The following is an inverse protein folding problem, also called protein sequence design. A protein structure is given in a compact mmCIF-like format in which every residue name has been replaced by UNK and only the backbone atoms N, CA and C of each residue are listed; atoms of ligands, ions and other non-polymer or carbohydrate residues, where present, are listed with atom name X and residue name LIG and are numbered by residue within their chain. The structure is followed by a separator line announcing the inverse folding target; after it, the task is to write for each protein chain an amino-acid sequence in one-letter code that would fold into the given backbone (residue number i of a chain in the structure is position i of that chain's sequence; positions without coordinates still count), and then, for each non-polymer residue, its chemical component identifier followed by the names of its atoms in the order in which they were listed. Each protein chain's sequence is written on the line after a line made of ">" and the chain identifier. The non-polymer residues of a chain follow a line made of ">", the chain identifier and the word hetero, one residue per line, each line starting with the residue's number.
data_IF_044073422793
#
_entry.id   IF_044073422793
#
_cell.length_a   1.000
_cell.length_b   1.000
_cell.length_c   1.000
_cell.angle_alpha   90.00
_cell.angle_beta   90.00
_cell.angle_gamma   90.00
#
_symmetry.space_group_name_H-M   'P 1'
#
loop_
_entity.id
_entity.type
_entity.pdbx_description
1 polymer ?
#
# COMPACT_ATOMS: atom_id res chain seq x y z
N UNK A 1 17.23 -32.53 -31.32
CA UNK A 1 17.17 -32.90 -33.04
C UNK A 1 17.23 -32.48 -34.15
N UNK A 2 16.57 -31.26 -34.67
CA UNK A 2 16.75 -31.07 -35.89
C UNK A 2 17.97 -30.07 -35.54
N UNK A 3 17.72 -29.48 -35.06
CA UNK A 3 19.21 -28.19 -34.32
C UNK A 3 20.28 -29.44 -34.56
N UNK A 4 20.29 -30.01 -34.13
CA UNK A 4 21.67 -31.08 -33.95
C UNK A 4 21.79 -31.82 -34.92
N UNK A 5 20.81 -32.77 -35.92
CA UNK A 5 21.32 -32.89 -36.97
C UNK A 5 22.01 -31.47 -38.22
N UNK A 6 21.14 -30.29 -37.81
CA UNK A 6 21.76 -28.95 -38.86
C UNK A 6 22.93 -28.30 -37.93
N UNK A 7 23.39 -28.80 -36.87
CA UNK A 7 24.84 -27.83 -36.06
C UNK A 7 25.76 -27.48 -37.01
N UNK A 8 26.24 -28.28 -38.27
CA UNK A 8 26.89 -27.50 -38.72
C UNK A 8 26.72 -26.60 -39.89
N UNK A 9 25.34 -26.32 -40.02
CA UNK A 9 25.15 -25.59 -41.16
C UNK A 9 24.67 -23.94 -39.72
N UNK A 10 24.10 -24.21 -38.92
CA UNK A 10 23.24 -23.44 -37.34
C UNK A 10 25.06 -22.55 -37.20
N UNK A 11 26.28 -23.44 -36.64
CA UNK A 11 27.52 -22.73 -36.45
C UNK A 11 28.35 -22.07 -37.88
N UNK A 12 28.43 -22.31 -38.57
CA UNK A 12 29.45 -21.84 -40.05
C UNK A 12 28.56 -21.39 -40.76
N UNK A 13 27.05 -21.48 -41.21
CA UNK A 13 26.65 -20.92 -42.40
C UNK A 13 25.66 -19.64 -41.77
N UNK A 14 24.81 -19.63 -40.85
CA UNK A 14 23.87 -19.11 -40.00
C UNK A 14 24.96 -18.24 -39.30
N UNK A 15 26.50 -17.98 -38.90
CA UNK A 15 26.95 -17.26 -37.83
C UNK A 15 28.05 -16.20 -38.89
N UNK A 16 28.10 -16.98 -39.89
CA UNK A 16 28.76 -16.16 -41.33
C UNK A 16 28.22 -15.19 -41.47
N UNK A 17 26.78 -15.57 -41.66
CA UNK A 17 26.02 -14.74 -42.41
C UNK A 17 24.98 -13.77 -41.50
N UNK A 18 25.06 -13.87 -39.95
CA UNK A 18 24.33 -13.58 -39.53
C UNK A 18 23.14 -13.50 -39.39
N UNK A 19 22.78 -14.66 -39.58
CA UNK A 19 21.07 -15.01 -39.99
C UNK A 19 20.85 -15.57 -38.73
N UNK A 20 19.33 -16.02 -38.33
CA UNK A 20 18.78 -16.52 -36.81
C UNK A 20 18.96 -17.66 -37.06
N UNK A 21 19.58 -18.44 -35.69
CA UNK A 21 19.50 -19.64 -35.96
C UNK A 21 18.39 -20.73 -35.78
N UNK A 22 18.62 -21.98 -36.04
CA UNK A 22 17.62 -22.99 -36.16
C UNK A 22 16.91 -23.26 -35.26
N UNK A 23 16.96 -23.07 -34.22
CA UNK A 23 16.03 -22.96 -32.88
C UNK A 23 15.42 -21.29 -32.98
N UNK A 24 16.29 -20.58 -32.89
CA UNK A 24 15.24 -19.43 -33.34
C UNK A 24 14.04 -19.27 -33.90
N UNK A 25 14.72 -19.55 -35.33
CA UNK A 25 13.32 -19.73 -36.38
C UNK A 25 12.79 -20.59 -36.27
N UNK A 26 12.70 -21.72 -35.34
CA UNK A 26 11.74 -22.45 -34.85
C UNK A 26 10.43 -21.93 -33.86
N UNK A 27 11.02 -21.30 -33.02
CA UNK A 27 10.71 -19.71 -32.01
C UNK A 27 9.65 -19.33 -32.68
N UNK A 28 10.06 -18.30 -34.00
CA UNK A 28 9.51 -17.56 -34.71
C UNK A 28 8.33 -17.83 -35.11
N UNK A 29 8.66 -19.07 -36.03
CA UNK A 29 7.25 -19.36 -37.03
C UNK A 29 6.29 -20.59 -36.04
N UNK A 30 6.39 -21.00 -34.49
CA UNK A 30 5.59 -21.05 -33.61
C UNK A 30 5.09 -20.00 -32.98
N UNK A 31 5.62 -18.92 -32.74
CA UNK A 31 4.90 -17.92 -31.90
C UNK A 31 3.68 -16.78 -33.31
N UNK A 32 4.42 -17.13 -34.63
CA UNK A 32 3.54 -15.89 -35.66
C UNK A 32 2.71 -16.83 -36.49
N UNK A 33 2.71 -17.68 -36.25
CA UNK A 33 1.83 -18.76 -37.14
C UNK A 33 0.75 -20.00 -36.18
N UNK A 34 1.00 -19.93 -35.01
CA UNK A 34 0.33 -20.88 -33.81
C UNK A 34 0.22 -19.98 -32.92
N UNK A 35 0.74 -19.42 -32.00
CA UNK A 35 0.34 -18.73 -30.65
C UNK A 35 0.00 -17.22 -31.12
N UNK A 36 0.60 -16.49 -31.44
CA UNK A 36 0.21 -15.37 -32.17
C UNK A 36 -1.20 -15.33 -33.33
N UNK A 37 -1.63 -16.64 -34.23
CA UNK A 37 -2.65 -16.86 -34.89
C UNK A 37 -3.84 -16.28 -33.83
N UNK A 38 -5.08 -15.68 -34.31
CA UNK A 38 -5.90 -14.48 -33.65
C UNK A 38 -6.63 -15.07 -32.98
N UNK A 39 -7.60 -15.94 -33.73
CA UNK A 39 -7.85 -17.44 -32.74
C UNK A 39 -7.17 -17.89 -31.38
N UNK A 40 -6.42 -18.54 -31.85
CA UNK A 40 -5.83 -19.29 -30.41
C UNK A 40 -5.09 -18.21 -29.44
N UNK A 41 -4.77 -16.58 -29.71
CA UNK A 41 -4.16 -15.78 -29.19
C UNK A 41 -5.26 -15.70 -27.74
N UNK A 42 -6.85 -15.11 -28.63
CA UNK A 42 -7.44 -14.78 -27.89
C UNK A 42 -7.87 -15.64 -26.97
N UNK A 43 -7.73 -17.25 -27.56
CA UNK A 43 -8.50 -17.75 -26.81
C UNK A 43 -7.56 -18.32 -25.61
N UNK A 44 -6.64 -18.51 -25.84
CA UNK A 44 -5.14 -18.84 -24.95
C UNK A 44 -5.16 -17.65 -23.68
N UNK A 45 -5.08 -16.26 -24.11
CA UNK A 45 -5.27 -15.13 -23.58
C UNK A 45 -6.79 -15.22 -22.06
N UNK A 46 -7.62 -15.46 -23.34
CA UNK A 46 -8.92 -15.62 -21.94
C UNK A 46 -9.12 -16.69 -21.20
N UNK A 47 -8.41 -17.60 -21.62
CA UNK A 47 -8.58 -19.12 -20.71
C UNK A 47 -7.35 -18.85 -19.36
N UNK A 48 -6.32 -18.24 -19.84
CA UNK A 48 -5.34 -18.04 -18.46
C UNK A 48 -5.95 -17.06 -17.99
N UNK A 49 -6.18 -16.04 -18.02
CA UNK A 49 -7.20 -15.06 -17.40
C UNK A 49 -8.33 -15.44 -16.67
N UNK A 50 -9.08 -16.09 -17.14
CA UNK A 50 -10.43 -17.01 -16.26
C UNK A 50 -9.50 -17.64 -15.16
N UNK A 51 -8.91 -18.16 -15.38
CA UNK A 51 -8.27 -18.97 -14.44
C UNK A 51 -7.67 -18.21 -13.25
N UNK A 52 -7.21 -17.47 -13.49
CA UNK A 52 -6.54 -16.82 -12.48
C UNK A 52 -7.72 -15.66 -11.26
N UNK A 53 -8.60 -15.32 -12.51
CA UNK A 53 -10.18 -15.12 -11.50
C UNK A 53 -11.03 -16.56 -11.14
N UNK A 54 -11.19 -17.42 -11.27
CA UNK A 54 -11.22 -18.70 -10.84
C UNK A 54 -10.67 -18.61 -9.34
N UNK A 55 -9.63 -18.88 -9.31
CA UNK A 55 -7.95 -18.88 -8.56
C UNK A 55 -9.05 -17.66 -7.40
N UNK A 56 -8.64 -17.00 -7.58
CA UNK A 56 -9.19 -15.57 -6.81
C UNK A 56 -10.45 -15.60 -6.31
N UNK A 57 -11.95 -16.34 -6.75
CA UNK A 57 -12.60 -16.96 -6.54
C UNK A 57 -12.43 -17.95 -5.27
N UNK A 58 -11.65 -18.42 -5.37
CA UNK A 58 -11.69 -19.91 -4.06
C UNK A 58 -11.82 -21.22 -5.10
N UNK A 59 -11.69 -21.21 -6.47
CA UNK A 59 -11.80 -22.54 -6.93
C UNK A 59 -10.28 -22.90 -7.28
N UNK A 60 -10.52 -24.35 -7.33
CA UNK A 60 -9.13 -24.79 -7.72
C UNK A 60 -8.84 -24.91 -9.29
N UNK A 61 -7.64 -24.16 -9.75
CA UNK A 61 -7.18 -24.61 -10.99
C UNK A 61 -5.85 -24.92 -11.14
N UNK A 62 -5.64 -25.59 -12.49
CA UNK A 62 -4.14 -26.48 -12.42
C UNK A 62 -3.27 -25.05 -13.19
N UNK A 63 -1.95 -25.09 -11.85
CA UNK A 63 -1.33 -23.80 -11.88
C UNK A 63 -0.12 -24.21 -12.64
N UNK A 64 -0.14 -25.66 -12.92
CA UNK A 64 1.14 -26.29 -13.69
C UNK A 64 0.77 -25.48 -15.40
N UNK A 65 -0.47 -25.93 -15.41
CA UNK A 65 -0.81 -25.22 -17.05
C UNK A 65 -0.26 -24.12 -17.37
N UNK A 66 -0.94 -23.15 -15.87
CA UNK A 66 -0.59 -21.52 -16.19
C UNK A 66 0.56 -21.08 -16.08
N UNK A 67 1.43 -21.49 -15.92
CA UNK A 67 3.33 -21.80 -15.07
C UNK A 67 3.66 -22.20 -16.91
N UNK A 68 3.60 -23.10 -17.18
CA UNK A 68 3.75 -23.50 -18.03
C UNK A 68 3.42 -23.11 -19.78
N UNK A 69 2.38 -22.20 -19.71
CA UNK A 69 2.15 -20.93 -20.60
C UNK A 69 2.69 -20.01 -20.51
N UNK A 70 3.06 -19.39 -18.91
CA UNK A 70 3.83 -17.76 -19.14
C UNK A 70 5.51 -18.37 -19.27
N UNK A 71 5.88 -19.45 -19.14
CA UNK A 71 6.93 -19.87 -19.68
C UNK A 71 7.36 -19.92 -21.17
N UNK A 72 6.29 -20.73 -21.78
CA UNK A 72 6.17 -20.63 -23.09
C UNK A 72 5.97 -19.23 -23.91
N UNK A 73 5.51 -18.25 -23.60
CA UNK A 73 4.42 -16.72 -24.12
C UNK A 73 6.46 -16.48 -23.92
N UNK A 74 7.21 -16.38 -22.48
CA UNK A 74 8.83 -16.00 -21.86
C UNK A 74 9.40 -16.71 -22.93
N UNK A 75 9.47 -17.75 -23.63
CA UNK A 75 10.89 -18.36 -24.77
C UNK A 75 10.26 -17.87 -25.65
N UNK A 76 9.32 -17.34 -26.03
CA UNK A 76 9.13 -17.27 -27.21
C UNK A 76 9.27 -15.65 -28.03
N UNK A 77 9.66 -14.55 -26.62
CA UNK A 77 10.08 -13.05 -27.39
C UNK A 77 11.41 -13.68 -27.58
N UNK A 78 12.54 -14.59 -27.37
CA UNK A 78 13.70 -14.56 -27.77
C UNK A 78 14.28 -13.99 -27.52
N UNK A 79 15.35 -13.12 -25.70
CA UNK A 79 16.19 -13.11 -25.46
C UNK A 79 15.06 -11.54 -24.61
N UNK A 80 14.26 -11.36 -25.19
CA UNK A 80 13.05 -10.26 -24.27
C UNK A 80 11.73 -10.60 -24.15
N UNK A 81 11.00 -9.97 -23.21
CA UNK A 81 9.44 -10.82 -22.43
C UNK A 81 8.28 -10.12 -23.49
N UNK A 82 8.57 -9.47 -24.11
CA UNK A 82 7.69 -8.74 -25.63
C UNK A 82 6.21 -9.66 -25.59
N UNK A 83 6.25 -11.05 -26.15
CA UNK A 83 5.23 -11.78 -26.08
C UNK A 83 4.64 -11.95 -25.34
N UNK A 84 5.29 -12.27 -24.22
CA UNK A 84 4.63 -12.33 -22.40
C UNK A 84 4.06 -10.88 -22.06
N UNK A 85 4.60 -10.02 -22.09
CA UNK A 85 4.11 -8.60 -21.53
C UNK A 85 3.01 -8.18 -22.53
N UNK A 86 2.88 -8.13 -23.78
CA UNK A 86 1.84 -7.94 -24.78
C UNK A 86 0.69 -8.96 -24.85
N UNK A 87 0.58 -10.18 -24.32
CA UNK A 87 -0.53 -11.40 -24.96
C UNK A 87 -0.98 -11.35 -23.69
N UNK A 88 -0.32 -11.45 -22.83
CA UNK A 88 -0.70 -11.79 -21.35
C UNK A 88 -0.56 -10.60 -20.17
N UNK A 89 0.43 -10.69 -19.88
CA UNK A 89 0.62 -9.61 -18.38
C UNK A 89 -0.13 -8.24 -18.93
N UNK A 90 -0.13 -7.12 -19.75
CA UNK A 90 -1.08 -6.31 -19.82
C UNK A 90 -2.05 -6.21 -19.93
N UNK A 91 -2.36 -7.59 -20.56
CA UNK A 91 -4.30 -8.24 -20.20
C UNK A 91 -4.53 -8.36 -18.97
N UNK A 92 -3.96 -9.20 -18.17
CA UNK A 92 -3.83 -9.80 -16.95
C UNK A 92 -3.69 -8.60 -15.61
N UNK A 93 -2.91 -7.34 -15.98
CA UNK A 93 -2.80 -6.35 -15.02
C UNK A 93 -4.22 -5.32 -15.04
N UNK A 94 -4.35 -5.42 -16.49
CA UNK A 94 -5.80 -4.56 -16.70
C UNK A 94 -7.25 -5.43 -16.30
N UNK A 95 -7.09 -6.76 -16.04
CA UNK A 95 -8.30 -7.11 -15.93
C UNK A 95 -8.19 -7.20 -14.23
N UNK A 96 -6.98 -7.87 -13.61
CA UNK A 96 -6.44 -7.38 -12.24
C UNK A 96 -6.66 -6.02 -11.32
N UNK A 97 -7.25 -5.03 -12.40
CA UNK A 97 -6.81 -3.36 -11.77
C UNK A 97 -8.56 -3.41 -11.76
N UNK A 98 -9.16 -3.69 -12.78
CA UNK A 98 -10.72 -3.55 -12.42
C UNK A 98 -11.40 -4.34 -11.58
N UNK A 99 -10.61 -5.37 -11.30
CA UNK A 99 -11.25 -6.85 -10.28
C UNK A 99 -10.90 -6.31 -9.21
N UNK A 100 -10.12 -5.55 -8.68
CA UNK A 100 -9.65 -4.66 -7.37
C UNK A 100 -10.23 -3.46 -7.10
N UNK A 101 -10.50 -2.80 -8.20
CA UNK A 101 -11.58 -1.15 -8.31
C UNK A 101 -13.08 -2.09 -8.07
N UNK A 102 -13.42 -3.33 -8.19
CA UNK A 102 -14.92 -3.59 -7.69
C UNK A 102 -15.05 -4.04 -6.53
N UNK A 103 -13.46 -4.64 -5.73
CA UNK A 103 -13.85 -5.52 -4.53
C UNK A 103 -12.91 -4.32 -3.88
N UNK A 104 -12.56 -3.09 -4.03
CA UNK A 104 -12.57 -2.00 -3.30
C UNK A 104 -13.60 -1.36 -2.65
N UNK A 105 -14.38 -0.90 -3.60
CA UNK A 105 -15.69 -0.24 -3.65
C UNK A 105 -16.83 -0.99 -2.69
N UNK A 106 -16.49 -2.65 -2.91
CA UNK A 106 -17.85 -3.21 -1.71
C UNK A 106 -17.02 -3.41 -0.29
N UNK A 107 -15.88 -3.28 -0.50
CA UNK A 107 -14.93 -3.59 0.92
C UNK A 107 -15.26 -2.27 1.92
N UNK A 108 -15.41 -1.48 1.05
CA UNK A 108 -15.15 0.20 1.69
C UNK A 108 -16.77 0.80 2.05
N UNK A 109 -17.87 -0.28 1.37
CA UNK A 109 -19.14 0.31 2.09
C UNK A 109 -19.58 -0.83 3.10
N UNK A 110 -18.81 -2.35 3.07
CA UNK A 110 -19.61 -3.23 3.96
C UNK A 110 -18.62 -2.89 4.98
N UNK A 111 -17.07 -2.04 5.22
CA UNK A 111 -16.31 -2.75 6.36
C UNK A 111 -15.93 -1.58 6.77
N UNK A 112 -15.71 -1.33 8.22
CA UNK A 112 -14.68 -0.56 8.35
C UNK A 112 -13.43 0.00 8.05
N UNK A 113 -12.84 0.43 9.00
CA UNK A 113 -11.46 0.98 8.26
C UNK A 113 -9.91 0.27 8.65
N UNK A 114 -10.32 -0.26 9.89
CA UNK A 114 -9.51 -1.34 10.11
C UNK A 114 -9.70 -2.59 9.51
N UNK A 115 -10.83 -2.98 9.32
CA UNK A 115 -11.11 -4.38 8.58
C UNK A 115 -10.93 -4.35 6.94
N UNK A 116 -11.09 -3.19 6.70
CA UNK A 116 -10.64 -2.83 4.72
C UNK A 116 -8.97 -2.93 4.99
N UNK A 117 -8.37 -2.50 6.24
CA UNK A 117 -6.60 -2.25 5.68
C UNK A 117 -5.92 -3.84 6.32
N UNK A 118 -6.70 -4.40 6.76
CA UNK A 118 -6.58 -5.91 6.85
C UNK A 118 -6.79 -6.65 5.59
N UNK A 119 -7.88 -6.39 5.53
CA UNK A 119 -8.23 -7.36 4.18
C UNK A 119 -7.27 -7.07 2.84
N UNK A 120 -7.12 -5.58 2.44
CA UNK A 120 -6.10 -5.09 1.54
C UNK A 120 -4.63 -5.55 2.11
N UNK A 121 -4.26 -5.50 2.43
CA UNK A 121 -2.78 -5.94 3.43
C UNK A 121 -3.01 -7.71 3.18
N UNK A 122 -3.79 -8.58 3.71
CA UNK A 122 -4.11 -9.84 2.81
C UNK A 122 -4.18 -10.41 1.44
N UNK A 123 -5.38 -9.29 0.45
CA UNK A 123 -4.94 -9.78 -0.85
C UNK A 123 -3.42 -9.10 -1.44
N UNK A 124 -2.56 -8.27 -1.13
CA UNK A 124 -1.50 -8.07 -1.91
C UNK A 124 -1.00 -9.15 -1.19
N UNK A 125 -0.42 -9.66 -0.09
CA UNK A 125 0.37 -11.12 0.28
C UNK A 125 -0.25 -12.29 -0.58
N UNK A 126 -1.48 -12.53 -1.03
CA UNK A 126 -2.15 -13.51 -1.67
C UNK A 126 -1.70 -13.08 -3.09
N UNK A 127 -2.17 -12.06 -3.88
CA UNK A 127 -1.37 -11.93 -5.31
C UNK A 127 -0.20 -11.88 -5.57
N UNK A 128 0.57 -11.51 -4.23
CA UNK A 128 2.17 -11.60 -4.45
C UNK A 128 2.73 -12.86 -4.18
N UNK A 129 2.09 -14.05 -3.75
CA UNK A 129 2.23 -15.40 -3.10
C UNK A 129 1.98 -15.96 -4.95
N UNK A 130 0.70 -15.82 -5.19
CA UNK A 130 0.00 -16.08 -5.86
C UNK A 130 1.20 -15.67 -7.78
N UNK A 131 1.21 -14.75 -7.70
CA UNK A 131 2.44 -14.34 -8.83
C UNK A 131 3.44 -14.96 -9.02
N UNK A 132 4.59 -15.20 -7.54
CA UNK A 132 5.42 -15.97 -7.42
C UNK A 132 5.85 -17.69 -8.16
N UNK A 133 4.23 -18.50 -7.75
CA UNK A 133 3.95 -19.51 -7.99
C UNK A 133 3.79 -19.90 -9.21
N UNK A 134 3.49 -18.75 -10.44
CA UNK A 134 3.09 -19.58 -11.54
C UNK A 134 3.43 -18.27 -12.15
N UNK A 135 3.70 -17.42 -12.42
CA UNK A 135 3.80 -15.78 -13.38
C UNK A 135 5.29 -15.32 -13.54
N UNK A 136 6.05 -15.25 -14.02
CA UNK A 136 7.24 -14.39 -14.26
C UNK A 136 7.98 -13.83 -12.98
N UNK A 137 8.52 -13.87 -12.61
CA UNK A 137 9.30 -12.96 -11.29
C UNK A 137 8.77 -11.32 -11.47
N UNK A 138 9.37 -11.09 -12.78
CA UNK A 138 9.02 -9.80 -12.99
C UNK A 138 7.96 -9.01 -13.19
N UNK A 139 6.70 -9.91 -13.21
CA UNK A 139 5.15 -9.92 -12.53
C UNK A 139 4.43 -9.54 -11.44
N UNK A 140 5.42 -10.21 -9.91
CA UNK A 140 5.08 -9.70 -8.89
C UNK A 140 5.04 -8.32 -8.93
N UNK A 141 6.08 -7.19 -8.44
CA UNK A 141 6.22 -5.72 -8.55
C UNK A 141 5.43 -5.46 -9.41
N UNK A 142 4.60 -5.77 -10.49
CA UNK A 142 4.07 -4.94 -11.21
C UNK A 142 2.31 -5.07 -10.95
N UNK A 143 2.23 -6.01 -10.23
CA UNK A 143 0.87 -6.83 -9.72
C UNK A 143 0.56 -6.39 -8.17
N UNK A 144 1.83 -6.43 -7.93
CA UNK A 144 1.69 -5.40 -6.17
C UNK A 144 1.29 -4.26 -6.53
N UNK A 145 1.77 -3.02 -7.44
CA UNK A 145 1.59 -2.07 -7.58
C UNK A 145 0.31 -1.60 -8.58
N UNK A 146 -0.59 -2.75 -8.89
CA UNK A 146 -1.87 -2.30 -9.08
C UNK A 146 -2.63 -2.46 -8.12
N UNK A 147 -2.73 -3.80 -7.37
CA UNK A 147 -3.21 -3.22 -5.82
C UNK A 147 -2.72 -2.13 -4.94
N UNK A 148 -1.69 -1.85 -5.00
CA UNK A 148 -1.57 -0.44 -4.13
C UNK A 148 -1.93 0.50 -4.48
N UNK A 149 -2.34 0.93 -6.12
CA UNK A 149 -3.29 1.81 -6.90
C UNK A 149 -4.49 1.72 -6.54
N UNK A 150 -5.42 0.79 -7.10
CA UNK A 150 -6.78 0.47 -6.82
C UNK A 150 -7.33 0.03 -5.25
N UNK A 151 -6.39 -0.39 -4.30
CA UNK A 151 -6.81 -0.50 -3.05
C UNK A 151 -6.91 0.56 -2.01
N UNK A 152 -5.22 1.36 -2.95
CA UNK A 152 -5.00 2.11 -0.87
C UNK A 152 -4.79 3.36 -1.72
N UNK A 153 -3.79 3.91 -3.19
CA UNK A 153 -3.92 5.33 -3.91
C UNK A 153 -5.12 6.20 -3.80
N UNK A 154 -5.84 5.60 -4.75
CA UNK A 154 -7.35 6.15 -5.15
C UNK A 154 -8.14 6.12 -3.76
N UNK A 155 -7.98 5.60 -2.84
CA UNK A 155 -8.82 5.50 -1.39
C UNK A 155 -8.55 6.30 -0.39
N UNK A 156 -7.08 7.00 -0.42
CA UNK A 156 -6.40 7.54 0.92
C UNK A 156 -7.45 8.10 1.56
N UNK A 157 -7.48 8.97 0.93
CA UNK A 157 -8.60 10.11 1.96
C UNK A 157 -9.96 9.82 2.43
N UNK A 158 -10.46 8.87 1.51
CA UNK A 158 -11.94 8.06 1.89
C UNK A 158 -11.58 7.29 2.90
N UNK A 159 -10.58 6.54 3.03
CA UNK A 159 -10.53 5.64 4.52
C UNK A 159 -9.83 5.88 5.42
N UNK A 160 -8.85 7.73 5.50
CA UNK A 160 -8.54 7.99 6.66
C UNK A 160 -9.46 9.09 7.16
N UNK A 161 -10.77 9.56 6.44
CA UNK A 161 -11.51 10.08 6.80
C UNK A 161 -13.26 9.38 6.62
N UNK A 162 -12.94 8.28 7.21
CA UNK A 162 -14.14 7.44 7.39
C UNK A 162 -14.60 7.72 8.05
N UNK A 163 -16.51 7.41 8.58
CA UNK A 163 -17.03 8.19 9.39
C UNK A 163 -17.34 7.11 10.55
N UNK A 164 -16.96 7.45 11.71
CA UNK A 164 -16.86 6.80 13.38
C UNK A 164 -15.26 5.41 13.08
N UNK A 165 -15.05 5.08 11.95
CA UNK A 165 -13.85 4.15 11.50
C UNK A 165 -12.24 4.76 11.09
N UNK A 166 -12.29 6.18 10.81
CA UNK A 166 -11.42 6.48 10.12
C UNK A 166 -9.96 7.06 11.47
N UNK A 167 -9.20 7.58 10.93
CA UNK A 167 -7.75 8.27 11.71
C UNK A 167 -8.34 8.75 13.05
N UNK A 168 -9.40 10.23 12.55
CA UNK A 168 -9.72 10.56 13.74
C UNK A 168 -10.97 9.70 15.10
N UNK A 169 -11.63 8.61 14.67
CA UNK A 169 -12.23 7.79 15.26
C UNK A 169 -11.14 6.84 15.72
N UNK A 170 -9.70 6.61 15.18
CA UNK A 170 -8.67 5.60 15.77
C UNK A 170 -7.80 6.30 17.42
N UNK A 171 -7.69 7.96 16.86
CA UNK A 171 -7.14 8.62 17.81
C UNK A 171 -8.21 8.64 19.27
N UNK A 172 -9.29 8.95 18.25
CA UNK A 172 -10.44 9.33 20.01
C UNK A 172 -10.22 8.28 21.31
N UNK A 173 -10.21 6.88 19.93
CA UNK A 173 -10.43 5.71 21.24
C UNK A 173 -9.28 4.90 21.32
N UNK A 174 -7.81 5.84 21.13
CA UNK A 174 -6.54 5.02 21.79
C UNK A 174 -6.62 3.55 20.58
N UNK A 175 -6.89 3.20 19.40
CA UNK A 175 -6.98 2.29 18.37
C UNK A 175 -5.29 2.51 17.94
N UNK A 176 -4.68 1.96 19.24
CA UNK A 176 -3.03 2.28 18.62
C UNK A 176 -2.49 0.99 17.79
N UNK A 177 -2.99 -0.03 17.79
CA UNK A 177 -2.73 -1.32 16.64
C UNK A 177 -3.41 -1.03 15.57
N UNK A 178 -4.32 -0.75 15.24
CA UNK A 178 -5.33 -0.51 14.13
C UNK A 178 -4.29 0.87 13.17
N UNK A 179 -3.87 1.95 13.72
CA UNK A 179 -3.51 2.72 13.48
C UNK A 179 -1.86 2.56 13.07
N UNK A 180 -0.77 1.60 13.83
CA UNK A 180 0.36 1.00 13.42
C UNK A 180 0.36 -0.29 12.10
N UNK A 181 -1.33 -0.98 12.07
CA UNK A 181 -1.49 -1.28 10.76
C UNK A 181 -1.68 -0.43 9.77
N UNK A 182 -2.45 0.69 9.84
CA UNK A 182 -2.56 1.74 8.59
C UNK A 182 -0.92 2.35 8.53
N UNK A 183 -0.41 3.10 9.48
CA UNK A 183 0.99 3.48 8.94
C UNK A 183 2.10 2.45 7.83
N UNK A 184 1.83 0.96 8.65
CA UNK A 184 2.84 0.51 8.09
C UNK A 184 1.99 0.00 6.42
N UNK A 185 1.04 -0.08 5.92
CA UNK A 185 0.47 -0.17 5.00
C UNK A 185 0.21 0.87 4.12
N UNK A 186 0.20 2.44 4.71
CA UNK A 186 0.35 3.16 3.80
C UNK A 186 1.66 4.08 3.65
N UNK A 187 2.68 2.84 4.46
CA UNK A 187 4.69 3.10 3.60
C UNK A 187 4.65 3.06 2.29
N UNK A 188 3.26 1.43 1.89
CA UNK A 188 4.05 1.31 0.45
C UNK A 188 3.38 2.10 -0.63
N UNK A 189 2.92 3.00 -0.43
CA UNK A 189 2.09 4.40 -1.29
C UNK A 189 2.95 5.54 -0.90
N UNK A 190 3.24 6.49 -2.43
CA UNK A 190 4.06 7.75 -2.11
C UNK A 190 2.78 8.63 -1.33
N UNK A 191 2.86 9.64 -0.72
CA UNK A 191 1.81 10.17 0.37
C UNK A 191 0.96 9.73 1.11
N UNK A 192 1.28 8.81 1.32
CA UNK A 192 0.21 7.56 2.48
C UNK A 192 0.70 8.35 4.09
N UNK A 193 2.03 8.21 4.16
CA UNK A 193 2.24 8.96 5.37
C UNK A 193 2.06 10.37 5.73
N UNK A 194 2.14 11.22 4.97
CA UNK A 194 1.56 12.62 4.59
C UNK A 194 0.20 12.32 4.94
N UNK A 195 -0.70 11.89 4.09
CA UNK A 195 -2.34 12.07 4.35
C UNK A 195 -2.55 11.34 5.98
N UNK A 196 -2.03 10.44 6.24
CA UNK A 196 -2.40 10.40 7.87
C UNK A 196 -1.94 11.27 9.08
N UNK A 197 -0.47 12.23 8.52
CA UNK A 197 0.28 12.90 9.08
C UNK A 197 -1.36 14.34 9.47
N UNK A 198 -1.95 14.80 8.10
CA UNK A 198 -2.24 15.74 7.84
C UNK A 198 -3.62 15.49 8.73
N UNK A 199 -4.19 14.17 8.45
CA UNK A 199 -5.42 14.16 9.55
C UNK A 199 -5.34 14.07 10.75
N UNK A 200 -4.26 13.42 11.35
CA UNK A 200 -4.14 13.59 12.75
C UNK A 200 -3.53 15.47 13.04
N UNK A 201 -3.05 15.85 12.62
CA UNK A 201 -2.60 17.36 12.74
C UNK A 201 -3.87 18.34 12.97
N UNK A 202 -4.92 17.60 11.87
CA UNK A 202 -6.25 18.10 12.47
C UNK A 202 -7.14 18.07 13.42
N UNK A 203 -7.16 16.70 14.02
CA UNK A 203 -7.53 16.51 15.20
C UNK A 203 -6.55 17.14 15.95
N UNK A 204 -6.05 16.66 16.34
CA UNK A 204 -4.54 17.30 17.53
C UNK A 204 -5.21 18.78 17.90
N UNK A 205 -5.46 19.50 16.44
CA UNK A 205 -5.12 21.03 16.28
C UNK A 205 -6.45 21.18 17.24
N UNK A 206 -7.64 20.52 16.28
CA UNK A 206 -9.14 20.45 17.01
C UNK A 206 -8.88 20.33 18.65
N UNK A 207 -8.34 18.85 19.02
CA UNK A 207 -8.37 19.00 20.55
C UNK A 207 -7.37 19.88 21.51
N UNK A 208 -6.45 20.42 20.75
CA UNK A 208 -5.86 21.76 21.71
C UNK A 208 -6.71 22.94 21.26
N UNK A 209 -7.31 23.12 20.55
CA UNK A 209 -8.14 24.50 20.59
C UNK A 209 -9.27 24.74 21.63
N UNK A 210 -9.36 23.07 21.52
CA UNK A 210 -10.53 23.06 22.63
C UNK A 210 -9.97 23.47 23.89
N UNK A 211 -8.79 22.37 24.35
CA UNK A 211 -8.69 22.18 25.69
C UNK A 211 -8.01 23.99 26.31
N UNK A 212 -7.59 24.95 24.75
CA UNK A 212 -6.72 26.15 25.44
C UNK A 212 -8.25 27.10 25.45
N UNK A 213 -9.15 27.25 24.88
CA UNK A 213 -10.07 28.55 24.50
C UNK A 213 -10.95 28.40 26.34
N UNK A 214 -11.70 26.44 26.24
CA UNK A 214 -12.22 26.49 27.06
C UNK A 214 -11.91 27.41 28.60
N UNK A 215 -10.42 26.74 28.86
CA UNK A 215 -9.94 27.43 30.41
C UNK A 215 -9.32 28.87 29.93
N UNK A 216 -9.37 29.55 29.06
CA UNK A 216 -9.61 30.98 28.54
C UNK A 216 -11.07 31.27 29.43
N UNK A 217 -11.76 31.09 29.31
CA UNK A 217 -13.09 31.57 29.96
C UNK A 217 -13.68 31.27 31.58
N UNK A 218 -12.95 30.49 32.20
CA UNK A 218 -13.63 29.99 33.41
C UNK A 218 -13.09 30.38 34.67
N UNK A 219 -11.40 31.34 34.35
CA UNK A 219 -10.42 31.41 35.64
C UNK A 219 -9.92 29.92 36.35
N UNK A 220 -10.61 28.67 35.43
CA UNK A 220 -10.14 26.98 36.04
C UNK A 220 -8.75 27.32 35.97
N UNK A 221 -8.01 26.33 37.06
CA UNK A 221 -6.82 26.53 37.85
C UNK A 221 -5.81 26.18 36.46
N UNK A 222 -4.53 27.15 36.22
CA UNK A 222 -3.42 27.17 35.73
C UNK A 222 -3.27 25.79 35.66
N UNK A 223 -2.96 24.68 36.92
CA UNK A 223 -2.32 23.67 37.00
C UNK A 223 -2.88 22.64 36.07
N UNK A 224 -4.60 22.65 36.33
CA UNK A 224 -5.13 22.03 35.30
C UNK A 224 -5.26 22.27 33.82
N UNK A 225 -4.93 23.29 33.01
CA UNK A 225 -4.50 23.37 31.77
C UNK A 225 -3.30 23.16 31.24
N UNK A 226 -2.20 23.43 32.20
CA UNK A 226 -0.56 22.74 32.11
C UNK A 226 -0.95 20.97 31.90
N UNK A 227 -1.20 20.51 33.14
CA UNK A 227 -1.57 18.88 33.14
C UNK A 227 -2.49 18.88 31.62
N UNK A 228 -3.41 19.24 31.33
CA UNK A 228 -4.00 18.55 30.01
C UNK A 228 -3.37 18.70 28.54
N UNK A 229 -2.73 19.51 28.72
CA UNK A 229 -1.68 19.64 27.86
C UNK A 229 -0.47 18.60 27.86
N UNK A 230 0.06 18.60 28.92
CA UNK A 230 1.09 17.57 29.48
C UNK A 230 -0.05 15.76 28.84
N UNK A 231 -0.85 15.61 29.41
CA UNK A 231 -1.82 14.64 29.13
C UNK A 231 -2.12 14.86 27.74
N UNK A 232 -2.09 15.16 26.53
CA UNK A 232 -2.52 15.17 25.39
C UNK A 232 -0.94 15.02 24.82
N UNK A 233 0.07 15.35 25.42
CA UNK A 233 1.21 15.20 24.47
C UNK A 233 1.62 13.94 24.45
N UNK A 234 1.88 13.28 26.04
CA UNK A 234 2.05 12.27 26.56
C UNK A 234 1.21 11.27 25.07
N UNK A 235 0.02 10.91 25.36
CA UNK A 235 -1.01 10.44 24.40
C UNK A 235 -0.71 10.88 22.94
N UNK A 236 0.12 11.55 22.22
CA UNK A 236 0.77 11.56 21.42
C UNK A 236 1.92 11.52 21.20
N UNK A 237 2.75 11.36 21.99
CA UNK A 237 3.87 10.49 21.96
C UNK A 237 3.65 9.28 22.58
N UNK A 238 2.56 8.95 22.87
CA UNK A 238 2.27 7.32 22.53
C UNK A 238 2.35 6.61 21.18
N UNK A 239 1.11 7.52 20.33
CA UNK A 239 1.23 7.08 19.25
C UNK A 239 1.94 7.09 18.12
N UNK A 240 2.97 8.12 18.80
CA UNK A 240 4.32 8.36 17.28
C UNK A 240 4.86 7.35 18.02
N UNK A 241 5.13 6.80 19.43
CA UNK A 241 6.12 5.70 19.09
C UNK A 241 5.49 4.50 19.17
N UNK A 242 4.14 3.86 19.66
CA UNK A 242 4.17 2.49 18.99
C UNK A 242 2.73 2.49 17.99
N UNK A 243 2.13 3.80 17.02
CA UNK A 243 2.02 3.53 16.00
C UNK A 243 2.63 3.64 14.86
N UNK A 244 3.54 4.70 14.88
CA UNK A 244 4.05 5.74 13.70
C UNK A 244 5.51 5.66 13.69
N UNK A 245 6.06 4.67 14.59
CA UNK A 245 7.88 4.22 14.42
C UNK A 245 8.86 5.35 15.05
N UNK A 246 8.39 6.39 15.93
CA UNK A 246 9.03 7.25 16.15
C UNK A 246 9.71 8.65 14.71
N UNK A 247 8.43 7.87 13.71
CA UNK A 247 8.45 8.99 12.44
C UNK A 247 8.54 10.55 12.49
N UNK A 248 9.96 11.03 11.97
CA UNK A 248 10.29 12.22 11.68
C UNK A 248 9.01 13.18 11.30
N UNK A 249 8.21 12.79 10.01
CA UNK A 249 6.91 13.41 10.05
C UNK A 249 6.34 13.88 10.61
N UNK A 250 5.70 12.75 11.75
CA UNK A 250 4.77 12.85 12.47
C UNK A 250 5.19 13.53 13.78
N UNK A 251 6.50 13.18 14.38
CA UNK A 251 7.29 14.33 15.56
C UNK A 251 7.07 15.59 14.68
N UNK A 252 7.58 16.18 13.65
CA UNK A 252 7.83 17.60 13.36
C UNK A 252 5.93 18.20 13.49
N UNK A 253 5.32 17.55 13.36
CA UNK A 253 3.68 17.92 12.57
C UNK A 253 3.20 17.90 14.63
N UNK A 254 3.33 17.23 15.09
CA UNK A 254 2.99 17.32 16.78
C UNK A 254 3.58 18.59 17.18
N UNK A 255 4.88 19.03 16.94
CA UNK A 255 5.56 19.67 17.78
C UNK A 255 5.14 21.37 17.39
N UNK A 256 5.16 21.40 15.95
CA UNK A 256 4.25 22.67 14.88
C UNK A 256 2.86 22.73 15.23
N UNK A 257 2.13 21.93 15.48
CA UNK A 257 0.58 21.54 16.11
C UNK A 257 0.77 22.26 17.76
N UNK A 258 1.94 21.90 18.95
CA UNK A 258 1.72 22.25 19.86
C UNK A 258 1.56 23.96 19.93
N UNK A 259 2.95 23.91 19.55
CA UNK A 259 3.23 25.32 19.29
C UNK A 259 2.19 26.32 18.98
N UNK A 260 1.58 25.92 17.65
CA UNK A 260 0.25 26.41 16.94
C UNK A 260 -1.04 26.78 18.41
N UNK A 261 -1.49 25.92 18.93
CA UNK A 261 -2.12 26.17 19.42
C UNK A 261 -1.88 26.81 21.27
N UNK A 262 -0.72 26.15 21.46
CA UNK A 262 -0.39 27.15 22.67
C UNK A 262 -0.16 29.15 22.36
N UNK A 263 0.16 29.04 21.52
CA UNK A 263 0.12 30.54 21.03
C UNK A 263 -0.74 31.43 21.10
N UNK A 264 -2.43 30.30 20.90
CA UNK A 264 -3.37 31.12 20.99
C UNK A 264 -4.11 31.71 22.28
N UNK A 265 -2.99 31.02 23.48
CA UNK A 265 -3.64 31.93 24.70
C UNK A 265 -2.54 32.10 25.43
N UNK A 266 -2.63 33.24 25.74
CA UNK A 266 -1.60 34.75 25.52
C UNK A 266 -1.07 34.75 27.09
N UNK A 267 -2.03 33.94 28.11
CA UNK A 267 -1.58 33.74 29.53
C UNK A 267 -0.65 32.01 29.40
N UNK A 268 -0.82 31.39 28.38
CA UNK A 268 0.12 30.12 28.54
C UNK A 268 0.76 30.03 29.11
N UNK A 269 2.38 31.62 29.25
CA UNK A 269 3.79 31.18 29.58
C UNK A 269 3.17 31.65 31.32
N UNK A 270 2.13 32.42 31.88
CA UNK A 270 2.18 32.63 33.14
C UNK A 270 1.48 31.45 33.83
N UNK A 271 0.74 30.38 33.22
CA UNK A 271 0.63 29.42 33.38
C UNK A 271 1.36 27.79 33.79
N UNK A 272 2.21 28.47 33.08
CA UNK A 272 3.50 27.27 33.23
C UNK A 272 4.01 27.99 34.50
N UNK A 273 4.64 28.88 34.87
CA UNK A 273 5.03 29.36 35.68
C UNK A 273 3.96 28.92 36.92
N UNK A 274 3.48 29.03 37.79
CA UNK A 274 2.02 28.83 38.78
C UNK A 274 2.14 27.28 38.76
N UNK A 275 2.20 26.27 37.85
CA UNK A 275 2.23 24.86 37.35
C UNK A 275 3.87 24.67 37.91
N UNK A 276 4.95 25.03 37.52
CA UNK A 276 5.93 25.08 38.29
C UNK A 276 6.31 25.42 39.84
N UNK A 277 5.70 26.33 39.96
CA UNK A 277 5.76 26.49 41.50
C UNK A 277 4.90 25.75 42.34
N UNK A 278 3.70 25.50 41.92
CA UNK A 278 3.16 24.52 42.49
C UNK A 278 3.74 23.11 43.01
N UNK A 279 4.20 22.51 41.57
CA UNK A 279 5.14 21.35 41.69
C UNK A 279 6.34 21.61 42.76
N UNK A 280 6.88 22.46 42.87
CA UNK A 280 8.44 22.72 43.91
C UNK A 280 7.82 23.13 45.28
N UNK A 281 6.65 23.67 45.27
CA UNK A 281 6.11 23.70 46.75
C UNK A 281 5.64 22.32 47.30
N UNK A 282 4.94 21.40 46.70
CA UNK A 282 4.57 20.59 46.91
C UNK A 282 5.86 19.09 46.71
N UNK A 283 7.20 19.59 46.23
CA UNK A 283 8.37 18.53 46.46
C UNK A 283 9.42 18.95 47.69
N UNK A 284 9.17 20.04 47.79
CA UNK A 284 9.64 20.67 49.16
C UNK A 284 8.95 19.83 50.58
N UNK A 285 7.70 19.27 50.54
CA UNK A 285 7.60 18.66 51.95
C UNK A 285 7.58 17.30 51.74
N UNK A 286 8.35 16.84 51.20
CA UNK A 286 9.45 15.26 51.41
C UNK A 286 10.56 15.61 52.07
#
# INVERSE_FOLDING_TARGET
>A
MIRDILMYMDRVYVSGQKLEPVFNLGVILFRDHVVRYPSIRDHLRQTLLDMVAKERRGEIIEKSAVKNACQMLMSLGIDNRSVYADDFETPFLLQSAEFYRLESQKLLAENSASVYIRKVAARISEEAERAVHYLDKSTEERIVRVLEDELITKHLKTIVEMENSGVYSMLKFSKCDDLATMYKLFERVPNGHSTIADCMSSYLREQGRGLVTENAEEGKNAITYVQNLLDLKDTFDYFLKHAFNDDKIFKKRINSDFEYFINLNQRSPEYLSLFIDDKLKKGGKE
#
